data_IF_209553444596
#
_entry.id   IF_209553444596
#
_cell.length_a   1.000
_cell.length_b   1.000
_cell.length_c   1.000
_cell.angle_alpha   90.00
_cell.angle_beta   90.00
_cell.angle_gamma   90.00
#
_symmetry.space_group_name_H-M   'P 1'
#
loop_
_entity.id
_entity.type
_entity.pdbx_description
1 polymer ?
#
# COMPACT_ATOMS: atom_id res chain seq x y z
N UNK A 1 -10.12 2.10 -76.45
CA UNK A 1 -8.98 0.59 -75.82
C UNK A 1 -9.37 -0.51 -76.34
N UNK A 2 -8.27 -0.99 -77.15
CA UNK A 2 -8.22 -2.72 -77.36
C UNK A 2 -8.04 -3.49 -76.34
N UNK A 3 -9.18 -4.30 -75.97
CA UNK A 3 -9.33 -5.73 -75.17
C UNK A 3 -8.74 -6.78 -75.40
N UNK A 4 -7.86 -7.10 -75.01
CA UNK A 4 -7.12 -8.53 -74.99
C UNK A 4 -8.21 -9.38 -74.73
N UNK A 5 -8.32 -10.49 -75.74
CA UNK A 5 -8.86 -11.99 -75.57
C UNK A 5 -8.00 -12.80 -74.97
N UNK A 6 -7.68 -12.62 -73.85
CA UNK A 6 -6.78 -14.06 -73.09
C UNK A 6 -7.72 -15.02 -73.32
N UNK A 7 -7.77 -15.57 -73.50
CA UNK A 7 -8.17 -17.26 -73.14
C UNK A 7 -7.92 -17.65 -72.20
N UNK A 8 -8.62 -17.42 -70.87
CA UNK A 8 -8.46 -18.37 -69.55
C UNK A 8 -8.25 -20.04 -69.71
N UNK A 9 -7.39 -20.66 -69.41
CA UNK A 9 -7.42 -22.32 -69.80
C UNK A 9 -7.89 -22.63 -68.42
N UNK A 10 -8.96 -22.98 -68.84
CA UNK A 10 -10.44 -23.12 -67.87
C UNK A 10 -9.96 -24.79 -67.79
N UNK A 11 -9.07 -25.32 -67.09
CA UNK A 11 -8.43 -26.26 -66.79
C UNK A 11 -8.82 -27.06 -65.51
N UNK A 12 -9.75 -28.18 -65.17
CA UNK A 12 -10.30 -29.19 -63.81
C UNK A 12 -8.40 -29.02 -62.97
N UNK A 13 -7.35 -28.82 -63.41
CA UNK A 13 -6.49 -28.71 -63.03
C UNK A 13 -6.24 -27.14 -61.64
N UNK A 14 -6.44 -26.14 -62.96
CA UNK A 14 -6.20 -24.71 -62.17
C UNK A 14 -7.48 -24.58 -61.22
N UNK A 15 -8.49 -25.34 -61.35
CA UNK A 15 -10.20 -25.00 -60.82
C UNK A 15 -9.63 -25.76 -59.08
N UNK A 16 -8.87 -26.97 -59.29
CA UNK A 16 -8.64 -27.60 -57.66
C UNK A 16 -7.18 -27.21 -57.15
N UNK A 17 -6.73 -26.56 -57.72
CA UNK A 17 -5.14 -25.97 -57.18
C UNK A 17 -5.87 -24.45 -56.69
N UNK A 18 -6.95 -23.70 -57.14
CA UNK A 18 -7.78 -22.69 -56.59
C UNK A 18 -8.65 -22.96 -55.16
N UNK A 19 -9.18 -24.28 -55.63
CA UNK A 19 -10.00 -24.51 -54.28
C UNK A 19 -9.15 -24.71 -53.19
N UNK A 20 -7.85 -25.60 -53.10
CA UNK A 20 -7.25 -26.20 -52.62
C UNK A 20 -6.06 -25.01 -51.32
N UNK A 21 -5.91 -23.54 -52.75
CA UNK A 21 -5.45 -22.43 -51.78
C UNK A 21 -7.05 -21.47 -51.10
N UNK A 22 -7.97 -21.59 -51.65
CA UNK A 22 -8.84 -20.79 -50.73
C UNK A 22 -9.35 -21.48 -49.84
N UNK A 23 -9.38 -23.01 -49.54
CA UNK A 23 -9.38 -23.66 -48.24
C UNK A 23 -8.43 -23.51 -47.73
N UNK A 24 -7.08 -23.54 -47.89
CA UNK A 24 -5.72 -23.23 -47.12
C UNK A 24 -6.12 -21.97 -46.72
N UNK A 25 -6.19 -21.14 -47.14
CA UNK A 25 -6.79 -19.49 -47.09
C UNK A 25 -7.78 -19.40 -45.69
N UNK A 26 -8.74 -20.10 -45.81
CA UNK A 26 -10.14 -19.74 -45.02
C UNK A 26 -9.53 -20.79 -43.68
N UNK A 27 -9.00 -22.18 -43.93
CA UNK A 27 -8.48 -22.58 -41.93
C UNK A 27 -7.53 -21.62 -41.60
N UNK A 28 -6.39 -21.04 -42.47
CA UNK A 28 -5.55 -20.15 -42.01
C UNK A 28 -6.22 -18.93 -41.53
N UNK A 29 -7.17 -18.41 -41.85
CA UNK A 29 -7.98 -17.18 -41.24
C UNK A 29 -9.18 -17.40 -40.00
N UNK A 30 -9.62 -18.97 -39.88
CA UNK A 30 -9.90 -19.78 -38.96
C UNK A 30 -9.06 -19.29 -37.62
N UNK A 31 -8.04 -20.35 -37.84
CA UNK A 31 -6.51 -20.57 -36.90
C UNK A 31 -6.20 -18.99 -36.64
N UNK A 32 -6.50 -17.87 -37.48
CA UNK A 32 -5.92 -16.90 -36.78
C UNK A 32 -7.06 -15.96 -36.20
N UNK A 33 -7.98 -16.23 -36.27
CA UNK A 33 -9.11 -15.92 -35.59
C UNK A 33 -9.35 -16.66 -34.20
N UNK A 34 -8.90 -17.46 -33.93
CA UNK A 34 -8.98 -18.38 -32.60
C UNK A 34 -7.81 -18.01 -31.93
N UNK A 35 -6.36 -17.84 -32.82
CA UNK A 35 -5.56 -17.42 -31.87
C UNK A 35 -5.70 -15.77 -31.33
N UNK A 36 -6.09 -14.89 -32.08
CA UNK A 36 -6.92 -13.73 -31.59
C UNK A 36 -7.87 -13.56 -30.58
N UNK A 37 -8.68 -14.41 -30.33
CA UNK A 37 -9.45 -14.84 -29.69
C UNK A 37 -9.21 -15.36 -27.96
N UNK A 38 -7.73 -16.10 -28.27
CA UNK A 38 -6.57 -16.73 -27.05
C UNK A 38 -5.65 -15.11 -26.42
N UNK A 39 -5.43 -14.49 -27.84
CA UNK A 39 -4.49 -13.34 -27.02
C UNK A 39 -5.36 -12.53 -26.45
N UNK A 40 -6.68 -12.29 -26.97
CA UNK A 40 -7.50 -11.30 -26.30
C UNK A 40 -7.86 -12.00 -24.70
N UNK A 41 -8.05 -13.22 -24.53
CA UNK A 41 -8.79 -13.48 -23.29
C UNK A 41 -7.13 -13.90 -22.21
N UNK A 42 -5.77 -13.93 -22.61
CA UNK A 42 -4.56 -13.47 -22.31
C UNK A 42 -4.52 -12.20 -21.34
N UNK A 43 -4.48 -10.92 -22.62
CA UNK A 43 -4.92 -9.37 -22.29
C UNK A 43 -5.89 -9.18 -21.19
N UNK A 44 -7.19 -10.01 -21.21
CA UNK A 44 -8.24 -9.62 -20.03
C UNK A 44 -7.95 -10.44 -18.98
N UNK A 45 -7.29 -11.41 -18.87
CA UNK A 45 -6.31 -12.39 -17.85
C UNK A 45 -5.28 -11.65 -17.10
N UNK A 46 -4.65 -11.42 -17.80
CA UNK A 46 -3.45 -10.15 -16.68
C UNK A 46 -3.77 -8.76 -16.76
N UNK A 47 -5.03 -7.96 -17.52
CA UNK A 47 -5.37 -6.90 -16.72
C UNK A 47 -6.15 -7.18 -15.27
N UNK A 48 -7.01 -7.74 -15.16
CA UNK A 48 -8.30 -7.88 -13.88
C UNK A 48 -7.34 -8.14 -12.61
N UNK A 49 -5.90 -8.70 -12.58
CA UNK A 49 -5.04 -8.64 -11.41
C UNK A 49 -4.03 -7.58 -10.99
N UNK A 50 -4.12 -6.74 -11.90
CA UNK A 50 -3.35 -5.77 -12.21
C UNK A 50 -3.82 -4.68 -11.26
N UNK A 51 -5.47 -4.28 -11.02
CA UNK A 51 -6.31 -3.60 -10.24
C UNK A 51 -6.09 -3.66 -8.86
N UNK A 52 -6.13 -5.00 -8.21
CA UNK A 52 -5.56 -5.06 -6.94
C UNK A 52 -4.05 -4.72 -6.25
N UNK A 53 -3.38 -5.02 -7.65
CA UNK A 53 -1.79 -5.11 -6.57
C UNK A 53 -1.33 -3.61 -6.22
N UNK A 54 -1.76 -2.50 -7.50
CA UNK A 54 -1.58 -1.10 -7.19
C UNK A 54 -2.32 -0.59 -6.05
N UNK A 55 -3.22 -0.91 -5.45
CA UNK A 55 -4.12 -0.56 -4.65
C UNK A 55 -3.29 -1.57 -3.06
N UNK A 56 -3.08 -2.49 -3.22
CA UNK A 56 -2.27 -3.11 -2.25
C UNK A 56 -0.80 -2.22 -2.02
N UNK A 57 -0.10 -2.17 -2.91
CA UNK A 57 0.71 -1.12 -2.97
C UNK A 57 0.79 -0.02 -1.75
N UNK A 58 -0.18 0.88 -2.36
CA UNK A 58 -0.42 2.40 -1.68
C UNK A 58 -0.59 1.87 -0.40
N UNK A 59 -2.07 0.53 0.09
CA UNK A 59 -2.31 0.46 1.10
C UNK A 59 -1.05 0.04 2.06
N UNK A 60 -0.09 -0.94 1.86
CA UNK A 60 1.08 -1.09 2.20
C UNK A 60 1.86 -0.44 2.85
N UNK A 61 2.15 0.89 2.20
CA UNK A 61 3.29 2.17 2.30
C UNK A 61 2.52 2.78 3.34
N UNK A 62 0.81 2.92 3.03
CA UNK A 62 0.40 3.64 4.53
C UNK A 62 0.59 3.00 5.70
N UNK A 63 0.32 1.93 5.58
CA UNK A 63 0.26 1.29 6.55
C UNK A 63 1.38 0.50 7.32
N UNK A 64 2.54 1.08 6.66
CA UNK A 64 4.09 0.99 6.95
C UNK A 64 4.67 2.40 8.25
N UNK A 65 4.01 3.52 7.55
CA UNK A 65 4.16 4.99 8.09
C UNK A 65 3.05 5.07 9.41
N UNK A 66 1.98 4.20 9.23
CA UNK A 66 0.97 4.43 10.63
C UNK A 66 1.54 3.17 11.32
N UNK A 67 2.59 2.39 11.01
CA UNK A 67 3.00 1.69 12.20
C UNK A 67 4.39 2.16 13.08
N UNK A 68 5.00 2.81 12.20
CA UNK A 68 6.26 3.90 12.62
C UNK A 68 5.53 5.12 13.59
N UNK A 69 4.76 5.56 13.17
CA UNK A 69 3.89 6.68 14.07
C UNK A 69 3.24 5.82 15.37
N UNK A 70 2.73 4.70 15.27
CA UNK A 70 2.24 4.34 16.21
C UNK A 70 2.95 3.19 17.50
N UNK A 71 4.35 3.27 16.72
CA UNK A 71 5.43 2.94 17.71
C UNK A 71 5.93 3.70 18.23
N UNK A 72 5.81 4.98 17.51
CA UNK A 72 6.82 6.07 18.55
C UNK A 72 5.74 6.66 20.10
N UNK A 73 4.50 6.38 18.93
CA UNK A 73 3.27 7.26 20.62
C UNK A 73 3.20 5.98 21.67
N UNK A 74 3.16 4.77 21.21
CA UNK A 74 3.48 3.42 22.03
C UNK A 74 4.77 4.34 23.11
N UNK A 75 5.78 4.16 22.30
CA UNK A 75 7.18 4.62 23.46
C UNK A 75 6.79 5.76 24.34
N UNK A 76 6.15 6.77 23.73
CA UNK A 76 5.92 8.05 24.54
C UNK A 76 5.15 7.72 25.38
N UNK A 77 3.83 7.14 25.19
CA UNK A 77 2.71 6.57 26.13
C UNK A 77 3.37 5.62 27.76
N UNK A 78 4.20 4.61 27.16
CA UNK A 78 4.86 3.68 28.16
C UNK A 78 5.78 4.72 28.71
N UNK A 79 6.33 5.49 28.47
CA UNK A 79 7.34 6.45 29.07
C UNK A 79 5.84 7.19 30.14
N UNK A 80 5.20 7.85 29.47
CA UNK A 80 4.13 8.86 30.62
C UNK A 80 4.06 8.01 31.44
N UNK A 81 3.53 6.52 31.13
CA UNK A 81 2.54 5.85 32.51
C UNK A 81 3.64 5.24 33.48
N UNK A 82 5.29 4.97 32.79
CA UNK A 82 6.12 4.34 33.50
C UNK A 82 6.64 5.99 35.27
N UNK A 83 6.43 7.12 34.41
CA UNK A 83 6.84 8.50 34.95
C UNK A 83 5.62 8.41 35.99
N UNK A 84 4.22 8.44 35.48
CA UNK A 84 3.29 8.72 36.55
C UNK A 84 2.97 7.28 37.67
N UNK A 85 3.44 5.99 37.17
CA UNK A 85 3.71 5.43 38.11
C UNK A 85 4.50 5.50 38.88
N UNK A 86 5.87 5.87 38.80
CA UNK A 86 7.08 6.14 39.78
C UNK A 86 6.37 7.50 40.50
N UNK A 87 5.58 8.49 40.21
CA UNK A 87 4.99 9.51 40.58
C UNK A 87 3.80 8.97 41.89
N UNK A 88 2.78 8.14 41.81
CA UNK A 88 2.09 7.54 42.69
C UNK A 88 2.85 6.59 43.56
N UNK A 89 3.70 5.70 43.40
CA UNK A 89 4.70 5.73 44.23
C UNK A 89 5.63 6.05 45.18
N UNK A 90 6.00 7.29 44.61
CA UNK A 90 6.12 8.89 45.57
C UNK A 90 5.47 8.76 46.20
N UNK A 91 3.93 9.60 45.87
CA UNK A 91 3.08 9.99 46.42
C UNK A 91 2.38 8.76 47.84
N UNK A 92 3.05 7.79 48.06
CA UNK A 92 2.62 6.79 49.31
C UNK A 92 3.31 7.01 50.35
N UNK A 93 4.49 7.35 50.30
CA UNK A 93 5.58 7.92 51.04
C UNK A 93 5.02 9.21 51.78
N UNK A 94 4.83 9.28 52.82
CA UNK A 94 4.11 10.98 53.61
C UNK A 94 5.32 11.83 53.57
N UNK A 95 6.67 11.34 53.73
CA UNK A 95 7.79 12.21 53.87
C UNK A 95 7.79 13.04 52.45
N UNK A 96 7.97 12.28 51.05
CA UNK A 96 7.73 12.69 49.87
C UNK A 96 6.82 13.82 49.86
N UNK A 97 5.12 13.25 50.24
CA UNK A 97 4.39 14.22 50.08
C UNK A 97 4.29 15.37 50.72
N UNK A 98 5.00 15.95 52.15
CA UNK A 98 5.18 16.67 52.55
C UNK A 98 6.06 17.79 52.50
N UNK A 99 7.01 17.37 51.54
CA UNK A 99 7.92 17.95 50.52
C UNK A 99 7.67 18.66 49.40
N UNK A 100 6.35 17.65 48.56
CA UNK A 100 5.79 17.95 47.40
C UNK A 100 5.12 19.03 47.74
N UNK A 101 3.87 19.06 48.81
CA UNK A 101 3.44 19.93 49.20
C UNK A 101 3.93 21.25 49.57
N UNK A 102 5.25 21.40 50.51
CA UNK A 102 5.99 22.28 50.57
C UNK A 102 6.50 22.92 49.55
N UNK A 103 7.26 22.52 48.34
CA UNK A 103 7.48 22.56 47.27
C UNK A 103 6.28 23.33 46.66
N UNK A 104 5.35 22.63 46.42
CA UNK A 104 3.96 23.40 45.41
C UNK A 104 3.27 24.34 45.94
N UNK A 105 3.65 24.80 47.55
CA UNK A 105 2.96 25.55 47.71
C UNK A 105 3.62 26.71 48.14
N UNK A 106 5.45 26.73 48.33
CA UNK A 106 6.23 27.39 48.33
C UNK A 106 6.36 28.07 49.81
N UNK A 107 5.91 26.92 50.96
CA UNK A 107 6.01 26.92 52.20
C UNK A 107 7.69 26.90 52.58
N UNK A 108 7.74 27.70 53.56
CA UNK A 108 8.88 27.66 54.63
C UNK A 108 8.74 28.10 56.25
N UNK A 109 9.81 28.09 56.79
CA UNK A 109 9.63 28.53 57.94
C UNK A 109 10.40 29.58 58.16
N UNK A 110 10.19 30.27 59.27
CA UNK A 110 10.92 31.45 59.75
C UNK A 110 12.85 31.70 59.58
N UNK A 111 13.26 31.80 58.77
CA UNK A 111 15.32 31.50 58.61
C UNK A 111 15.42 30.83 57.81
N UNK A 112 14.38 30.07 56.52
CA UNK A 112 14.52 29.46 55.50
C UNK A 112 14.16 30.58 54.28
N UNK A 113 15.27 29.81 53.30
CA UNK A 113 15.16 30.70 52.23
C UNK A 113 14.59 29.48 50.96
N UNK A 114 13.38 30.37 49.93
CA UNK A 114 12.86 29.21 48.88
C UNK A 114 13.55 29.90 47.64
N UNK A 115 14.37 28.90 47.06
CA UNK A 115 14.58 28.61 45.70
C UNK A 115 14.18 27.77 44.82
N UNK A 116 13.48 28.66 43.83
CA UNK A 116 12.49 28.73 42.44
C UNK A 116 13.14 27.72 41.33
N UNK A 117 13.19 26.43 41.27
CA UNK A 117 13.51 25.91 40.26
C UNK A 117 12.46 25.13 39.17
N UNK A 118 12.47 26.06 37.75
CA UNK A 118 11.55 25.22 37.05
C UNK A 118 11.79 24.00 36.94
N UNK A 119 10.75 23.19 36.64
CA UNK A 119 10.39 21.93 36.13
C UNK A 119 10.85 20.92 37.02
N UNK A 120 10.94 20.94 38.60
CA UNK A 120 11.54 20.42 39.83
C UNK A 120 10.27 19.89 40.28
N UNK A 121 9.31 20.02 39.85
CA UNK A 121 7.89 19.41 40.25
C UNK A 121 7.53 18.58 38.95
N UNK A 122 7.07 17.40 39.14
CA UNK A 122 6.35 16.41 38.12
C UNK A 122 5.08 17.40 37.88
N UNK A 123 4.81 17.54 36.89
CA UNK A 123 3.43 18.40 36.17
C UNK A 123 2.42 17.40 36.42
#
# INVERSE_FOLDING_TARGET
>A
MKKSNILQINNHYIQEELQKSQRYRQEKKQKNRFMGSILILVVFLFVLPTYNLVASYQTLQKREAQLIELEDRYKELARQQKMESSLVKKLEDEEYVAKYIRAKIQYSKDGEFIYNIPGLLPR
#
